data_IF_996318187142
#
_entry.id   IF_996318187142
#
_cell.length_a   1.000
_cell.length_b   1.000
_cell.length_c   1.000
_cell.angle_alpha   90.00
_cell.angle_beta   90.00
_cell.angle_gamma   90.00
#
_symmetry.space_group_name_H-M   'P 1'
#
loop_
_entity.id
_entity.type
_entity.pdbx_description
1 polymer ?
#
# COMPACT_ATOMS: atom_id res chain seq x y z
N UNK A 1 4.83 29.91 -24.12
CA UNK A 1 4.89 31.00 -23.19
C UNK A 1 3.13 31.37 -23.25
N UNK A 2 2.90 32.06 -21.95
CA UNK A 2 1.78 32.84 -21.70
C UNK A 2 1.99 34.66 -21.34
N UNK A 3 1.32 35.32 -21.96
CA UNK A 3 1.34 36.50 -22.02
C UNK A 3 0.21 37.33 -21.52
N UNK A 4 0.46 38.52 -21.21
CA UNK A 4 -1.05 39.11 -20.60
C UNK A 4 -0.77 40.78 -20.81
N UNK A 5 -1.26 41.62 -21.65
CA UNK A 5 -1.09 42.72 -21.56
C UNK A 5 -2.73 43.94 -21.40
N UNK A 6 -2.54 45.11 -21.04
CA UNK A 6 -4.56 45.46 -21.10
C UNK A 6 -4.63 45.65 -22.15
N UNK A 7 -3.40 45.89 -23.69
CA UNK A 7 -3.96 46.48 -24.66
C UNK A 7 -4.44 44.94 -25.69
N UNK A 8 -3.77 44.03 -25.67
CA UNK A 8 -3.84 42.58 -26.02
C UNK A 8 -4.48 41.79 -25.67
N UNK A 9 -4.59 41.89 -23.98
CA UNK A 9 -5.43 40.72 -23.03
C UNK A 9 -4.20 39.91 -22.78
N UNK A 10 -4.90 38.19 -23.18
CA UNK A 10 -4.34 37.03 -22.97
C UNK A 10 -3.68 36.21 -24.20
N UNK A 11 -2.71 36.19 -24.43
CA UNK A 11 -1.97 35.31 -25.23
C UNK A 11 -1.60 33.88 -25.05
N UNK A 12 -2.02 32.74 -25.15
CA UNK A 12 -1.56 31.43 -24.98
C UNK A 12 -0.61 30.93 -26.01
N UNK A 13 0.45 30.31 -26.03
CA UNK A 13 0.87 29.44 -27.14
C UNK A 13 0.47 28.40 -27.27
N UNK A 14 0.06 27.88 -28.58
CA UNK A 14 -0.66 26.67 -28.64
C UNK A 14 -0.34 25.12 -28.31
N UNK A 15 1.34 25.12 -27.35
CA UNK A 15 1.66 23.95 -27.07
C UNK A 15 0.96 24.22 -25.77
N UNK A 16 0.30 25.05 -25.32
CA UNK A 16 -0.16 25.27 -23.61
C UNK A 16 -1.77 25.40 -23.78
N UNK A 17 -2.05 26.01 -24.65
CA UNK A 17 -3.83 26.31 -25.11
C UNK A 17 -4.49 25.41 -24.16
N UNK A 18 -4.53 24.26 -23.67
CA UNK A 18 -5.22 23.12 -23.19
C UNK A 18 -4.68 22.71 -22.11
N UNK A 19 -3.64 23.13 -21.82
CA UNK A 19 -2.69 22.60 -20.49
C UNK A 19 -2.84 23.42 -18.91
N UNK A 20 -2.79 24.83 -19.47
CA UNK A 20 -2.44 25.75 -18.45
C UNK A 20 -3.64 26.38 -18.82
N UNK A 21 -4.06 27.31 -17.24
CA UNK A 21 -5.28 28.46 -17.33
C UNK A 21 -4.65 29.98 -16.37
N UNK A 22 -4.96 30.63 -16.84
CA UNK A 22 -4.55 32.07 -15.92
C UNK A 22 -5.47 32.45 -14.64
N UNK A 23 -5.07 32.03 -13.84
CA UNK A 23 -6.20 32.15 -12.39
C UNK A 23 -6.49 33.81 -11.68
N UNK A 24 -4.72 34.16 -12.05
CA UNK A 24 -4.37 35.92 -11.59
C UNK A 24 -4.53 36.67 -12.83
N UNK A 25 -4.63 37.72 -13.21
CA UNK A 25 -5.10 38.47 -14.15
C UNK A 25 -4.41 39.70 -13.90
N UNK A 26 -2.52 40.37 -13.58
CA UNK A 26 -2.58 41.51 -13.23
C UNK A 26 -0.99 42.02 -13.73
N UNK A 27 -0.75 43.27 -13.74
CA UNK A 27 0.47 43.78 -14.05
C UNK A 27 1.38 43.29 -12.88
N UNK A 28 0.76 43.71 -12.01
CA UNK A 28 1.50 43.40 -10.05
C UNK A 28 2.04 41.82 -10.07
N UNK A 29 0.39 41.05 -9.72
CA UNK A 29 0.28 39.97 -9.72
C UNK A 29 -0.04 39.17 -10.92
N UNK A 30 0.61 37.53 -11.43
CA UNK A 30 0.18 37.03 -12.24
C UNK A 30 0.35 35.46 -12.29
N UNK A 31 -0.83 34.65 -12.25
CA UNK A 31 -0.64 33.07 -11.41
C UNK A 31 -1.44 32.77 -12.88
N UNK A 32 -0.50 31.41 -12.58
CA UNK A 32 -0.91 30.26 -13.90
C UNK A 32 -1.30 29.23 -12.91
N UNK A 33 -2.11 28.20 -13.48
CA UNK A 33 -2.47 26.85 -12.85
C UNK A 33 -2.33 25.83 -14.04
N UNK A 34 -1.52 25.06 -13.48
CA UNK A 34 -1.75 23.56 -14.80
C UNK A 34 -2.75 22.95 -13.96
N UNK A 35 -3.82 22.07 -14.92
CA UNK A 35 -4.71 21.64 -14.69
C UNK A 35 -4.92 20.23 -14.25
N UNK A 36 -4.14 19.48 -15.49
CA UNK A 36 -3.85 17.83 -15.10
C UNK A 36 -1.95 17.60 -15.57
N UNK A 37 -1.49 17.93 -14.76
CA UNK A 37 -0.04 17.60 -14.74
C UNK A 37 0.47 16.64 -15.02
N UNK A 38 1.10 16.82 -16.26
CA UNK A 38 2.16 15.05 -16.37
C UNK A 38 3.80 15.54 -15.75
N UNK A 39 4.39 14.65 -15.97
CA UNK A 39 5.91 14.74 -15.77
C UNK A 39 6.71 15.32 -16.56
N UNK A 40 5.97 15.36 -17.77
CA UNK A 40 6.49 16.70 -18.67
C UNK A 40 6.78 18.04 -18.49
N UNK A 41 5.62 18.19 -17.62
CA UNK A 41 5.59 19.66 -17.06
C UNK A 41 6.05 20.11 -16.03
N UNK A 42 7.10 19.18 -14.98
CA UNK A 42 7.80 19.32 -14.07
C UNK A 42 8.92 20.08 -14.99
N UNK A 43 9.69 21.17 -14.15
CA UNK A 43 10.60 21.67 -14.18
C UNK A 43 11.03 23.31 -14.11
N UNK A 44 11.76 24.42 -14.24
CA UNK A 44 11.67 25.46 -13.75
C UNK A 44 10.66 26.60 -14.65
N UNK A 45 10.08 27.22 -14.18
CA UNK A 45 9.16 28.13 -15.36
C UNK A 45 9.56 29.50 -14.84
N UNK A 46 9.80 30.25 -15.79
CA UNK A 46 10.16 31.76 -15.14
C UNK A 46 8.97 33.23 -15.49
N UNK A 47 8.59 33.72 -14.42
CA UNK A 47 7.91 34.50 -14.75
C UNK A 47 8.38 36.03 -15.26
N UNK A 48 8.22 36.79 -16.09
CA UNK A 48 8.79 37.91 -16.79
C UNK A 48 7.75 39.60 -16.81
N UNK A 49 8.03 40.56 -15.90
CA UNK A 49 7.27 41.72 -15.92
C UNK A 49 8.06 42.57 -16.80
N UNK A 50 7.78 43.14 -17.59
CA UNK A 50 8.09 44.40 -18.66
C UNK A 50 7.64 45.67 -17.97
N UNK A 51 8.49 46.16 -17.64
CA UNK A 51 8.53 47.83 -16.99
C UNK A 51 8.74 48.89 -18.09
N UNK A 52 7.95 49.59 -18.27
CA UNK A 52 8.76 50.69 -19.58
C UNK A 52 9.46 51.17 -18.78
N UNK A 53 10.75 51.89 -19.80
CA UNK A 53 11.95 52.80 -18.72
C UNK A 53 12.79 51.88 -17.73
N UNK A 54 12.41 51.14 -17.11
CA UNK A 54 13.21 50.07 -16.19
C UNK A 54 13.37 48.36 -16.38
N UNK A 55 13.29 48.18 -17.35
CA UNK A 55 13.64 46.86 -18.20
C UNK A 55 12.61 46.18 -17.43
N UNK A 56 13.14 44.65 -17.78
CA UNK A 56 12.60 43.72 -17.18
C UNK A 56 12.57 43.06 -16.16
N UNK A 57 11.79 42.51 -14.94
CA UNK A 57 11.81 41.61 -13.86
C UNK A 57 11.22 41.04 -14.19
N UNK A 58 12.12 39.15 -13.59
CA UNK A 58 11.94 37.46 -13.61
C UNK A 58 11.91 37.58 -12.67
N UNK A 59 11.18 36.30 -12.26
CA UNK A 59 11.12 35.79 -11.28
C UNK A 59 11.01 34.37 -11.83
N UNK A 60 11.95 32.85 -11.35
CA UNK A 60 11.72 31.60 -11.49
C UNK A 60 10.83 30.67 -9.99
N UNK A 61 10.49 29.99 -10.78
CA UNK A 61 9.37 28.86 -9.77
C UNK A 61 9.44 27.46 -10.39
N UNK A 62 10.08 26.47 -9.36
CA UNK A 62 10.19 25.20 -9.98
C UNK A 62 8.76 24.45 -9.93
N UNK A 63 8.09 23.43 -10.39
CA UNK A 63 7.33 22.63 -10.61
C UNK A 63 7.90 21.47 -9.89
N UNK A 64 7.59 21.01 -8.90
CA UNK A 64 8.10 19.23 -8.63
C UNK A 64 6.78 18.58 -8.69
N UNK A 65 6.96 17.59 -9.34
CA UNK A 65 5.64 16.81 -9.11
C UNK A 65 6.16 15.40 -8.10
N UNK A 66 4.36 14.63 -7.62
CA UNK A 66 4.84 13.62 -6.66
C UNK A 66 3.64 12.90 -7.23
N UNK A 67 4.08 11.56 -6.56
CA UNK A 67 2.89 10.53 -6.76
C UNK A 67 2.62 10.10 -5.31
N UNK A 68 1.32 9.86 -4.43
CA UNK A 68 1.38 9.44 -3.59
C UNK A 68 1.52 7.77 -3.34
N UNK A 69 1.70 7.35 -2.13
CA UNK A 69 2.18 6.14 -2.06
C UNK A 69 1.31 4.88 -2.04
N UNK A 70 1.08 3.90 -2.96
CA UNK A 70 -0.14 3.09 -3.00
C UNK A 70 0.84 1.77 -2.33
N UNK A 71 0.46 1.03 -1.32
CA UNK A 71 1.36 0.35 -0.42
C UNK A 71 0.10 -1.16 -0.38
N UNK A 72 1.02 -2.08 -0.44
CA UNK A 72 0.61 -3.66 0.04
C UNK A 72 1.43 -4.60 0.82
N UNK A 73 0.74 -4.50 1.98
CA UNK A 73 1.10 -5.61 3.12
C UNK A 73 0.59 -7.07 3.19
N UNK A 74 1.35 -7.70 3.16
CA UNK A 74 0.79 -9.08 3.57
C UNK A 74 2.10 -9.87 3.78
N UNK A 75 1.66 -11.25 3.84
CA UNK A 75 2.40 -12.33 4.68
C UNK A 75 2.00 -13.93 4.46
N UNK A 76 3.33 -15.19 4.67
CA UNK A 76 2.86 -16.03 3.79
C UNK A 76 3.91 -17.17 4.59
N UNK A 77 2.83 -17.76 5.24
CA UNK A 77 3.88 -19.20 5.97
C UNK A 77 3.90 -20.17 5.15
N UNK A 78 5.79 -20.14 5.54
CA UNK A 78 6.15 -21.46 4.79
C UNK A 78 6.35 -22.67 5.80
N UNK A 79 6.78 -24.21 6.20
CA UNK A 79 6.93 -24.76 7.26
C UNK A 79 7.50 -24.23 8.05
N UNK A 80 8.63 -23.96 7.41
CA UNK A 80 9.94 -23.62 9.09
C UNK A 80 9.97 -21.94 9.01
N UNK A 81 9.32 -21.15 8.22
CA UNK A 81 9.27 -19.62 8.15
C UNK A 81 8.08 -18.80 8.00
N UNK A 82 8.11 -17.89 8.43
CA UNK A 82 7.23 -16.80 7.89
C UNK A 82 7.98 -15.50 6.80
N UNK A 83 7.45 -15.00 5.65
CA UNK A 83 7.50 -14.03 5.43
C UNK A 83 6.69 -12.80 4.90
N UNK A 84 7.02 -11.77 5.73
CA UNK A 84 6.20 -10.68 6.07
C UNK A 84 6.53 -9.43 4.44
N UNK A 85 5.83 -9.68 3.73
CA UNK A 85 6.23 -8.52 2.45
C UNK A 85 5.65 -7.42 2.21
N UNK A 86 6.30 -5.84 2.77
CA UNK A 86 5.53 -4.41 2.20
C UNK A 86 5.99 -4.14 0.92
N UNK A 87 5.11 -3.93 0.04
CA UNK A 87 5.90 -3.07 -1.21
C UNK A 87 5.22 -1.74 -1.00
N UNK A 88 5.55 -0.57 -1.59
CA UNK A 88 5.47 0.68 -1.93
C UNK A 88 5.41 1.24 -2.89
N UNK A 89 4.65 1.95 -4.07
CA UNK A 89 4.84 2.47 -4.81
C UNK A 89 4.63 3.65 -4.83
N UNK A 90 5.73 4.70 -4.97
CA UNK A 90 5.41 6.72 -4.87
C UNK A 90 6.69 7.33 -5.89
N UNK A 91 6.08 8.53 -5.72
CA UNK A 91 7.25 9.47 -6.74
C UNK A 91 7.10 10.44 -5.42
N UNK A 92 8.09 11.15 -4.90
CA UNK A 92 10.39 10.06 -5.16
C UNK A 92 9.50 9.13 -4.35
N UNK A 93 11.08 7.81 -4.64
CA UNK A 93 10.91 6.99 -3.55
C UNK A 93 10.92 6.62 -2.30
N UNK A 94 9.75 6.06 -1.43
CA UNK A 94 9.55 5.60 -0.22
C UNK A 94 10.44 5.02 0.42
N UNK A 95 10.90 5.26 1.44
CA UNK A 95 11.63 4.52 2.42
C UNK A 95 10.68 3.56 3.42
N UNK A 96 11.08 2.45 3.49
CA UNK A 96 10.26 1.56 4.37
C UNK A 96 11.33 0.59 5.43
N UNK A 97 10.36 1.02 6.76
CA UNK A 97 10.82 0.45 8.15
C UNK A 97 9.93 -0.42 8.59
N UNK A 98 10.22 -1.41 9.46
CA UNK A 98 10.02 -2.53 10.23
C UNK A 98 9.39 -2.11 11.70
N UNK A 99 8.35 -2.32 12.27
CA UNK A 99 8.19 -1.92 13.48
C UNK A 99 7.67 -3.25 14.24
N UNK A 100 8.06 -4.45 14.84
CA UNK A 100 8.23 -5.92 15.46
C UNK A 100 8.67 -5.79 16.72
N UNK A 101 7.94 -6.83 17.19
CA UNK A 101 8.53 -7.37 18.92
C UNK A 101 8.94 -8.60 18.61
N UNK A 102 10.87 -8.69 18.65
CA UNK A 102 11.40 -9.94 18.92
C UNK A 102 12.62 -10.09 18.33
N UNK A 103 13.47 -10.91 18.57
CA UNK A 103 15.18 -11.48 18.02
C UNK A 103 14.78 -12.56 17.14
N UNK A 104 15.73 -11.83 15.93
CA UNK A 104 16.17 -13.23 15.08
C UNK A 104 15.40 -12.93 13.68
N UNK A 105 15.01 -11.34 13.17
CA UNK A 105 14.22 -11.23 12.27
C UNK A 105 15.44 -10.57 11.15
N UNK A 106 15.41 -11.02 10.13
CA UNK A 106 16.62 -10.34 8.85
C UNK A 106 15.27 -9.88 8.04
N UNK A 107 15.77 -8.91 7.55
CA UNK A 107 15.08 -8.26 6.45
C UNK A 107 15.71 -7.81 4.77
N UNK A 108 15.10 -8.14 3.74
CA UNK A 108 15.51 -8.12 2.63
C UNK A 108 14.75 -6.97 1.62
N UNK A 109 15.45 -5.74 0.57
CA UNK A 109 14.92 -4.64 0.52
C UNK A 109 15.46 -4.81 -0.97
N UNK A 110 14.04 -4.35 -1.96
CA UNK A 110 14.55 -4.14 -3.53
C UNK A 110 14.07 -2.82 -3.88
N UNK A 111 14.54 -2.37 -4.45
CA UNK A 111 13.98 -1.25 -5.08
C UNK A 111 14.03 -1.59 -6.82
N UNK A 112 12.64 -1.12 -7.34
CA UNK A 112 12.23 -1.01 -8.31
C UNK A 112 12.30 0.24 -9.42
N UNK A 113 12.90 0.86 -10.15
CA UNK A 113 12.22 1.95 -11.07
C UNK A 113 11.28 1.78 -11.92
N UNK A 114 10.28 2.45 -12.29
CA UNK A 114 9.21 2.56 -13.06
C UNK A 114 9.45 3.90 -14.16
N UNK A 115 8.99 3.24 -15.43
CA UNK A 115 9.38 4.38 -17.01
C UNK A 115 8.42 4.95 -16.60
N UNK A 116 7.18 5.09 -16.09
CA UNK A 116 6.36 6.22 -15.85
C UNK A 116 7.01 7.32 -14.40
N UNK A 117 8.21 7.00 -14.12
CA UNK A 117 9.04 7.93 -12.98
C UNK A 117 8.64 7.36 -11.35
N UNK A 118 7.96 6.73 -11.08
CA UNK A 118 7.27 6.51 -9.88
C UNK A 118 8.44 4.64 -9.52
N UNK A 119 8.71 5.03 -8.38
CA UNK A 119 9.70 3.74 -7.68
C UNK A 119 9.14 2.90 -6.37
N UNK A 120 9.60 1.60 -7.36
CA UNK A 120 8.57 0.64 -6.12
C UNK A 120 9.78 -0.07 -4.97
N UNK A 121 9.32 0.09 -3.76
CA UNK A 121 10.25 -0.48 -2.82
C UNK A 121 9.73 -1.39 -2.24
N UNK A 122 9.98 -2.34 -2.21
CA UNK A 122 9.42 -4.19 -1.38
C UNK A 122 10.41 -4.23 -0.33
N UNK A 123 10.21 -3.91 1.10
CA UNK A 123 10.91 -5.15 1.71
C UNK A 123 10.28 -6.23 2.07
N UNK A 124 11.07 -7.49 2.31
CA UNK A 124 10.67 -8.72 2.85
C UNK A 124 11.48 -8.75 4.57
N UNK A 125 10.11 -8.95 5.41
CA UNK A 125 10.84 -9.41 6.44
C UNK A 125 10.86 -10.94 7.09
N UNK A 126 12.09 -11.72 7.21
CA UNK A 126 11.85 -12.68 7.19
C UNK A 126 11.83 -13.39 8.59
N UNK A 127 10.87 -14.21 9.15
CA UNK A 127 11.08 -14.72 10.53
C UNK A 127 11.17 -16.04 10.42
N UNK A 128 12.43 -16.41 11.32
CA UNK A 128 12.60 -17.69 11.71
C UNK A 128 11.81 -19.09 12.44
N UNK A 129 10.97 -18.07 13.34
CA UNK A 129 10.01 -18.84 14.40
C UNK A 129 8.64 -17.81 14.24
N UNK A 130 7.89 -18.66 13.03
CA UNK A 130 6.49 -18.35 12.73
C UNK A 130 6.17 -18.55 14.15
N UNK A 131 5.67 -19.50 15.06
CA UNK A 131 5.01 -19.42 16.11
C UNK A 131 5.05 -17.94 16.89
N UNK A 132 6.73 -17.19 17.11
CA UNK A 132 6.60 -16.16 17.81
C UNK A 132 5.73 -15.31 17.20
N UNK A 133 4.84 -15.03 16.34
CA UNK A 133 4.73 -14.18 15.60
C UNK A 133 3.07 -14.00 15.80
N UNK A 134 2.98 -15.29 15.75
CA UNK A 134 1.40 -15.37 15.75
C UNK A 134 0.62 -14.60 16.47
N UNK A 135 -0.50 -14.24 16.46
CA UNK A 135 -1.31 -13.39 17.13
C UNK A 135 -1.16 -12.17 17.35
N UNK A 136 0.54 -11.84 16.73
CA UNK A 136 1.01 -10.11 17.03
C UNK A 136 0.77 -9.36 15.69
N UNK A 137 0.75 -8.25 16.19
CA UNK A 137 0.75 -7.29 14.62
C UNK A 137 1.92 -6.77 14.54
N UNK A 138 2.47 -7.12 13.17
CA UNK A 138 2.88 -6.51 12.62
C UNK A 138 2.89 -4.82 12.03
N UNK A 139 3.80 -4.17 11.96
CA UNK A 139 3.41 -2.60 11.47
C UNK A 139 4.80 -2.14 10.77
N UNK A 140 4.43 -2.38 9.03
CA UNK A 140 5.27 -1.81 8.24
C UNK A 140 5.01 -0.09 8.10
N UNK A 141 6.44 0.91 8.53
CA UNK A 141 6.09 2.28 8.17
C UNK A 141 6.55 2.27 6.69
N UNK A 142 6.22 3.56 6.34
CA UNK A 142 6.90 4.18 5.17
C UNK A 142 6.48 5.48 5.15
N UNK A 143 7.65 5.96 5.01
CA UNK A 143 8.04 7.06 5.17
C UNK A 143 8.19 7.94 3.48
N UNK A 144 7.67 9.00 3.31
CA UNK A 144 6.96 9.85 1.94
C UNK A 144 6.75 10.94 2.43
N UNK A 145 8.22 11.77 1.89
CA UNK A 145 7.80 13.09 1.84
C UNK A 145 7.66 13.70 3.04
N UNK A 146 8.69 13.17 4.10
CA UNK A 146 9.01 13.64 5.21
C UNK A 146 7.51 13.11 6.20
N UNK A 147 6.51 12.60 5.55
CA UNK A 147 5.93 12.15 6.55
C UNK A 147 5.60 10.11 6.98
N UNK A 148 5.06 10.08 7.69
CA UNK A 148 5.39 8.71 7.90
C UNK A 148 4.08 7.74 8.35
N UNK A 149 3.57 6.90 7.90
CA UNK A 149 2.14 6.28 7.46
C UNK A 149 2.48 4.64 7.93
N UNK A 150 1.67 4.00 8.67
CA UNK A 150 2.28 2.91 9.40
C UNK A 150 1.07 2.02 9.05
N UNK A 151 0.88 0.48 8.30
CA UNK A 151 0.17 -0.07 8.03
C UNK A 151 0.63 -1.34 8.69
N UNK A 152 -0.64 -1.71 9.39
CA UNK A 152 -0.95 -2.83 10.16
C UNK A 152 -1.26 -4.20 9.49
N UNK A 153 -0.82 -5.56 10.19
CA UNK A 153 -1.63 -6.61 9.96
C UNK A 153 -1.07 -7.82 11.16
N UNK A 154 -2.10 -8.00 11.45
CA UNK A 154 -2.33 -9.20 12.27
C UNK A 154 -1.85 -10.66 11.75
N UNK A 155 -1.09 -11.78 12.60
CA UNK A 155 -0.62 -12.58 11.81
C UNK A 155 -1.48 -13.62 12.27
N UNK A 156 -2.34 -14.29 11.55
CA UNK A 156 -3.23 -15.37 11.95
C UNK A 156 -2.76 -16.65 10.94
N UNK A 157 -2.50 -17.41 11.71
CA UNK A 157 -2.20 -18.87 11.03
C UNK A 157 -3.46 -19.17 10.32
N UNK A 158 -4.02 -19.40 9.85
CA UNK A 158 -5.33 -20.26 9.26
C UNK A 158 -5.71 -21.52 10.04
N UNK A 159 -6.70 -21.90 10.45
CA UNK A 159 -6.59 -23.20 11.38
C UNK A 159 -7.33 -24.04 10.17
N UNK A 160 -6.17 -25.07 9.72
CA UNK A 160 -6.43 -25.81 8.86
C UNK A 160 -6.71 -27.35 9.96
N UNK A 161 -7.80 -27.13 10.27
CA UNK A 161 -8.27 -28.53 11.24
C UNK A 161 -7.80 -29.74 9.89
N UNK A 162 -7.24 -30.79 10.23
CA UNK A 162 -6.20 -31.43 9.66
C UNK A 162 -7.50 -32.60 9.19
N UNK A 163 -7.50 -32.84 8.07
CA UNK A 163 -8.69 -33.61 7.67
C UNK A 163 -9.19 -35.20 8.06
N UNK A 164 -7.48 -35.69 8.17
CA UNK A 164 -7.39 -36.89 8.53
C UNK A 164 -8.17 -36.69 10.32
N UNK A 165 -7.84 -35.51 11.00
CA UNK A 165 -8.24 -34.96 12.23
C UNK A 165 -9.84 -35.15 12.18
N UNK A 166 -10.33 -34.71 11.70
CA UNK A 166 -11.93 -34.42 11.36
C UNK A 166 -12.72 -36.03 10.98
N UNK A 167 -12.12 -36.80 10.05
CA UNK A 167 -12.25 -37.95 9.75
C UNK A 167 -12.60 -38.77 10.72
N UNK A 168 -11.19 -39.09 11.89
CA UNK A 168 -10.74 -39.38 13.35
C UNK A 168 -11.92 -39.11 13.86
N UNK A 169 -12.74 -38.32 14.04
CA UNK A 169 -13.44 -37.98 15.46
C UNK A 169 -14.69 -38.14 14.30
N UNK A 170 -15.17 -37.79 13.62
CA UNK A 170 -16.27 -38.37 12.98
C UNK A 170 -16.29 -40.07 13.24
N UNK A 171 -15.33 -40.72 12.43
CA UNK A 171 -15.10 -42.46 12.84
C UNK A 171 -15.74 -42.78 14.24
N UNK A 172 -14.94 -41.51 15.27
CA UNK A 172 -15.30 -42.47 16.66
C UNK A 172 -16.59 -41.75 16.97
N UNK A 173 -17.06 -40.52 16.76
CA UNK A 173 -18.83 -40.37 16.93
C UNK A 173 -19.63 -41.91 16.05
N UNK A 174 -19.36 -42.09 14.91
CA UNK A 174 -19.96 -43.16 14.07
C UNK A 174 -20.15 -44.48 15.20
N UNK A 175 -18.83 -44.94 15.38
CA UNK A 175 -18.66 -45.92 16.13
C UNK A 175 -19.10 -46.04 18.13
N UNK A 176 -18.73 -44.44 18.53
CA UNK A 176 -20.15 -44.70 19.70
C UNK A 176 -21.84 -45.16 19.79
N UNK A 177 -21.74 -43.94 18.50
CA UNK A 177 -23.08 -44.46 18.14
C UNK A 177 -24.04 -45.74 17.77
N UNK A 178 -23.24 -46.83 17.48
CA UNK A 178 -22.94 -48.00 17.23
C UNK A 178 -23.39 -49.20 18.23
N UNK A 179 -22.36 -48.65 19.05
CA UNK A 179 -21.84 -49.62 20.36
C UNK A 179 -23.39 -49.23 21.39
N UNK A 180 -23.85 -47.62 21.48
CA UNK A 180 -25.13 -47.67 22.02
C UNK A 180 -25.88 -47.82 21.87
N UNK A 181 -26.44 -48.36 20.34
CA UNK A 181 -27.38 -49.23 19.37
C UNK A 181 -27.24 -50.24 19.95
N UNK A 182 -26.03 -51.22 19.86
CA UNK A 182 -26.15 -52.21 20.57
C UNK A 182 -26.67 -53.02 21.91
N UNK A 183 -26.05 -51.81 22.46
CA UNK A 183 -26.18 -51.98 24.15
C UNK A 183 -28.01 -51.68 24.51
N UNK A 184 -28.58 -50.76 23.65
CA UNK A 184 -30.25 -50.73 23.72
C UNK A 184 -30.82 -51.68 22.69
N UNK A 185 -30.29 -52.32 22.01
CA UNK A 185 -30.84 -53.73 21.43
C UNK A 185 -30.39 -55.07 22.63
N UNK A 186 -29.39 -55.20 23.15
CA UNK A 186 -28.96 -55.83 24.27
C UNK A 186 -29.93 -55.68 25.35
N UNK A 187 -29.92 -55.10 25.62
CA UNK A 187 -30.85 -54.43 26.87
C UNK A 187 -32.33 -54.97 26.71
N UNK A 188 -32.75 -54.55 25.34
CA UNK A 188 -33.70 -54.66 24.76
C UNK A 188 -34.61 -56.42 25.08
N UNK A 189 -33.70 -56.78 24.38
CA UNK A 189 -33.52 -58.40 24.48
C UNK A 189 -33.37 -59.49 25.59
N UNK A 190 -32.83 -58.64 26.57
CA UNK A 190 -32.85 -59.23 27.93
C UNK A 190 -34.02 -59.01 28.78
N UNK A 191 -34.96 -57.72 28.39
CA UNK A 191 -36.29 -57.54 28.92
C UNK A 191 -37.30 -58.90 28.53
N UNK A 192 -36.89 -59.19 27.32
CA UNK A 192 -38.23 -59.68 26.60
C UNK A 192 -37.67 -61.47 26.61
N UNK A 193 -36.97 -61.58 27.73
CA UNK A 193 -36.35 -62.76 28.59
C UNK A 193 -36.56 -63.07 29.90
N UNK A 194 -36.90 -62.12 30.17
CA UNK A 194 -38.09 -62.37 32.03
C UNK A 194 -39.76 -62.84 31.80
N UNK A 195 -40.10 -63.87 31.98
CA UNK A 195 -41.41 -64.32 31.99
C UNK A 195 -42.76 -63.48 32.53
#
# INVERSE_FOLDING_TARGET
MVTFSKSHGVVVQPAYKDKINITELGLQNSTITFWNTTLEDEGCYQCLFNTFGSGNVLGKACLTLFVQPTVFLYYKFFEDHLNITCSANARPAPVISWKVSGSGMDNSTEILSHPNGTTSVTSVLHVKDPKSQVGKEVICQVLHLGTVTSFRQTVNKGVWFSVPLLLSIVSLIILLILISILLYWKRRRTQDREP
#
